data_IF_878380809096
#
_entry.id   IF_878380809096
#
_cell.length_a   1.000
_cell.length_b   1.000
_cell.length_c   1.000
_cell.angle_alpha   90.00
_cell.angle_beta   90.00
_cell.angle_gamma   90.00
#
_symmetry.space_group_name_H-M   'P 1'
#
loop_
_entity.id
_entity.type
_entity.pdbx_description
1 polymer ?
#
# COMPACT_ATOMS: atom_id res chain seq x y z
N UNK A 1 6.58 -0.64 -10.12
CA UNK A 1 6.48 -2.19 -10.54
C UNK A 1 7.21 -2.53 -12.39
N UNK A 2 7.78 -2.92 -12.54
CA UNK A 2 8.29 -3.13 -13.67
C UNK A 2 8.13 -4.40 -14.32
N UNK A 3 6.77 -4.46 -14.65
CA UNK A 3 5.86 -5.26 -15.50
C UNK A 3 6.14 -5.25 -17.20
N UNK A 4 6.09 -3.78 -17.55
CA UNK A 4 5.71 -3.03 -18.44
C UNK A 4 7.98 -2.07 -18.07
N UNK A 5 8.37 -3.21 -19.54
CA UNK A 5 9.76 -2.24 -19.89
C UNK A 5 10.24 -2.18 -21.25
N UNK A 6 9.28 -2.15 -21.92
CA UNK A 6 9.54 -1.63 -23.07
C UNK A 6 9.18 -0.17 -23.42
N UNK A 7 9.50 0.81 -24.77
CA UNK A 7 9.17 1.88 -24.71
C UNK A 7 7.79 1.92 -25.08
N UNK A 8 7.61 0.88 -26.03
CA UNK A 8 6.01 0.74 -26.57
C UNK A 8 5.00 0.32 -25.68
N UNK A 9 5.49 -0.33 -24.49
CA UNK A 9 4.41 -0.74 -23.58
C UNK A 9 3.94 0.58 -22.75
N UNK A 10 5.26 1.16 -22.29
CA UNK A 10 5.51 2.61 -21.75
C UNK A 10 4.34 3.54 -22.69
N UNK A 11 4.71 3.62 -23.77
CA UNK A 11 3.67 4.38 -24.50
C UNK A 11 2.38 4.04 -24.28
N UNK A 12 1.43 3.18 -24.37
CA UNK A 12 0.30 2.58 -24.30
C UNK A 12 -0.22 2.62 -22.92
N UNK A 13 1.11 2.72 -21.93
CA UNK A 13 0.45 3.49 -20.76
C UNK A 13 0.29 4.58 -20.16
N UNK A 14 0.92 5.43 -20.92
CA UNK A 14 1.09 6.77 -20.92
C UNK A 14 -0.58 7.19 -21.62
N UNK A 15 -0.62 6.52 -22.92
CA UNK A 15 -1.90 7.51 -23.35
C UNK A 15 -2.93 7.04 -23.05
N UNK A 16 -3.13 5.31 -21.91
CA UNK A 16 -3.89 5.12 -21.22
C UNK A 16 -4.25 6.02 -19.65
N UNK A 17 -3.46 6.61 -19.19
CA UNK A 17 -3.06 7.56 -17.99
C UNK A 17 -3.28 9.06 -18.67
N UNK A 18 -3.13 9.59 -19.68
CA UNK A 18 -3.76 10.50 -20.40
C UNK A 18 -5.14 10.82 -20.76
N UNK A 19 -6.03 9.63 -21.21
CA UNK A 19 -7.11 9.55 -21.41
C UNK A 19 -7.85 9.18 -19.62
N UNK A 20 -7.23 8.84 -18.88
CA UNK A 20 -7.90 8.58 -17.42
C UNK A 20 -8.11 10.48 -16.97
N UNK A 21 -6.84 11.08 -16.86
CA UNK A 21 -6.32 12.22 -16.60
C UNK A 21 -7.80 12.88 -16.46
N UNK A 22 -8.38 13.00 -17.97
CA UNK A 22 -10.04 13.90 -17.13
C UNK A 22 -10.55 13.93 -16.32
N UNK A 23 -10.73 12.46 -15.81
CA UNK A 23 -11.36 12.16 -14.86
C UNK A 23 -10.66 12.02 -13.33
N UNK A 24 -9.48 12.35 -13.51
CA UNK A 24 -8.68 12.28 -11.91
C UNK A 24 -8.95 13.55 -11.31
N UNK A 25 -9.02 14.06 -10.29
CA UNK A 25 -9.36 15.13 -9.51
C UNK A 25 -7.82 15.63 -9.44
N UNK A 26 -6.93 14.55 -8.42
CA UNK A 26 -5.38 14.80 -8.23
C UNK A 26 -5.46 13.06 -8.06
N UNK A 27 -3.44 13.65 -8.49
CA UNK A 27 -2.87 12.50 -8.48
C UNK A 27 -1.62 12.95 -6.90
N UNK A 28 -2.36 12.14 -5.61
CA UNK A 28 -1.56 12.35 -4.61
C UNK A 28 -1.29 11.11 -3.45
N UNK A 29 -0.60 10.64 -2.71
CA UNK A 29 -0.63 9.87 -1.99
C UNK A 29 -0.73 10.54 -0.41
N UNK A 30 -1.09 12.01 -0.35
CA UNK A 30 -1.65 12.20 1.14
C UNK A 30 -2.78 12.57 1.37
N UNK A 31 -3.04 12.99 2.42
CA UNK A 31 -4.55 13.47 2.58
C UNK A 31 -6.35 12.83 1.71
N UNK A 32 -6.15 11.51 1.66
CA UNK A 32 -6.91 10.41 1.17
C UNK A 32 -8.16 10.54 2.06
N UNK A 33 -7.96 10.50 2.88
CA UNK A 33 -9.12 10.04 4.02
C UNK A 33 -9.91 11.35 3.98
N UNK A 34 -8.97 12.61 4.34
CA UNK A 34 -9.47 13.58 4.55
C UNK A 34 -10.73 14.14 3.30
N UNK A 35 -10.05 13.98 1.45
CA UNK A 35 -10.46 14.05 0.53
C UNK A 35 -11.84 13.21 0.46
N UNK A 36 -11.94 12.19 0.95
CA UNK A 36 -13.10 11.00 0.56
C UNK A 36 -14.43 11.75 1.95
N UNK A 37 -13.63 12.03 2.88
CA UNK A 37 -14.16 12.67 4.27
C UNK A 37 -15.38 13.94 3.50
N UNK A 38 -14.20 14.83 3.23
CA UNK A 38 -14.74 16.16 2.84
C UNK A 38 -16.04 16.07 1.66
N UNK A 39 -15.92 15.35 0.72
CA UNK A 39 -16.85 14.65 -0.94
C UNK A 39 -16.04 15.66 -1.38
N UNK A 40 -14.74 16.43 -1.63
CA UNK A 40 -13.84 16.17 -2.74
C UNK A 40 -13.49 15.44 -4.15
N UNK A 41 -13.48 13.83 -3.57
CA UNK A 41 -13.35 12.98 -4.68
C UNK A 41 -14.47 11.82 -3.60
N UNK A 42 -15.23 10.93 -4.91
CA UNK A 42 -16.03 9.91 -4.33
C UNK A 42 -14.76 8.29 -4.41
N UNK A 43 -13.71 8.40 -5.07
CA UNK A 43 -13.25 6.81 -5.38
C UNK A 43 -12.06 7.66 -5.07
N UNK A 44 -10.70 6.98 -4.26
CA UNK A 44 -9.72 7.21 -4.58
C UNK A 44 -8.61 5.84 -4.55
N UNK A 45 -7.66 5.35 -4.87
CA UNK A 45 -6.63 4.59 -5.61
C UNK A 45 -5.91 4.29 -3.67
N UNK A 46 -5.96 3.37 -2.42
CA UNK A 46 -5.79 3.42 -1.65
C UNK A 46 -5.24 2.65 -1.13
N UNK A 47 -4.53 2.77 -0.01
CA UNK A 47 -4.01 1.11 0.93
C UNK A 47 -4.84 0.90 1.62
N UNK A 48 -5.08 -0.50 1.53
CA UNK A 48 -6.20 -1.30 2.56
C UNK A 48 -6.36 -0.93 3.78
N UNK A 49 -5.00 -0.92 4.70
CA UNK A 49 -5.05 -0.54 6.05
C UNK A 49 -5.30 0.89 6.66
N UNK A 50 -4.88 2.00 5.57
CA UNK A 50 -4.85 3.46 5.86
C UNK A 50 -6.82 3.42 5.63
N UNK A 51 -7.20 2.59 4.45
CA UNK A 51 -8.65 2.86 4.50
C UNK A 51 -9.67 2.53 5.69
N UNK A 52 -8.61 1.20 6.23
CA UNK A 52 -9.69 0.76 7.40
C UNK A 52 -9.15 1.79 8.74
N UNK A 53 -8.50 2.47 8.79
CA UNK A 53 -7.92 3.80 9.59
C UNK A 53 -9.22 4.77 9.31
N UNK A 54 -9.24 4.92 8.42
CA UNK A 54 -10.42 5.68 7.92
C UNK A 54 -11.63 5.65 8.37
N UNK A 55 -12.00 4.56 8.51
CA UNK A 55 -13.46 3.93 9.23
C UNK A 55 -13.26 4.52 10.38
N UNK A 56 -12.39 3.95 11.22
CA UNK A 56 -12.06 4.40 12.56
C UNK A 56 -12.06 5.67 12.80
N UNK A 57 -11.74 6.32 12.11
CA UNK A 57 -11.67 8.26 11.97
C UNK A 57 -13.39 8.65 11.96
N UNK A 58 -14.34 7.69 11.35
CA UNK A 58 -15.59 8.44 11.12
C UNK A 58 -16.10 8.48 9.67
N UNK A 59 -15.47 7.71 8.93
CA UNK A 59 -15.85 7.88 7.59
C UNK A 59 -16.63 6.32 7.30
N UNK A 60 -18.05 6.07 7.65
CA UNK A 60 -18.38 4.84 8.22
C UNK A 60 -18.90 4.05 6.45
N UNK A 61 -19.14 5.15 5.77
CA UNK A 61 -19.67 4.20 4.14
C UNK A 61 -18.28 4.16 3.68
N UNK A 62 -17.27 4.51 4.14
CA UNK A 62 -15.66 3.90 3.18
C UNK A 62 -15.55 2.60 2.73
N UNK A 63 -15.64 2.61 2.07
CA UNK A 63 -15.82 0.55 1.42
C UNK A 63 -14.61 0.53 0.45
N UNK A 64 -13.28 -0.39 0.78
CA UNK A 64 -12.50 -1.18 -0.06
C UNK A 64 -12.79 -1.67 -0.99
N UNK A 65 -12.74 -1.62 -2.17
CA UNK A 65 -13.12 -2.21 -3.22
C UNK A 65 -11.70 -3.38 -3.62
N UNK A 66 -11.56 -4.38 -3.80
CA UNK A 66 -10.45 -5.29 -4.36
C UNK A 66 -10.94 -5.56 -6.04
N UNK A 67 -10.10 -4.67 -6.94
CA UNK A 67 -10.29 -5.16 -8.82
C UNK A 67 -9.93 -6.26 -8.60
N UNK A 68 -10.87 -7.00 -9.86
CA UNK A 68 -11.05 -8.09 -10.09
C UNK A 68 -9.72 -8.61 -11.13
N UNK A 69 -8.84 -7.52 -11.62
CA UNK A 69 -7.74 -7.25 -12.04
C UNK A 69 -6.88 -7.52 -11.31
N UNK A 70 -6.78 -7.65 -10.07
CA UNK A 70 -5.76 -8.06 -8.85
C UNK A 70 -5.20 -6.49 -7.90
N UNK A 71 -4.30 -6.72 -7.18
CA UNK A 71 -3.78 -5.94 -6.53
C UNK A 71 -2.33 -6.14 -6.52
N UNK A 72 -1.94 -5.03 -6.23
CA UNK A 72 -0.18 -5.02 -5.70
C UNK A 72 0.13 -5.11 -4.18
N UNK A 73 0.26 -6.19 -4.09
CA UNK A 73 1.03 -6.63 -2.74
C UNK A 73 1.97 -5.68 -2.26
N UNK A 74 2.82 -5.95 -1.06
CA UNK A 74 4.35 -5.10 -0.66
C UNK A 74 4.17 -5.67 0.71
N UNK A 75 5.80 -5.86 1.04
CA UNK A 75 5.66 -6.55 2.72
C UNK A 75 7.00 -5.01 3.11
N UNK A 76 6.46 -4.31 4.28
CA UNK A 76 7.03 -3.62 5.03
C UNK A 76 8.15 -4.47 5.87
N UNK A 77 9.33 -4.08 6.08
CA UNK A 77 10.71 -4.52 6.25
C UNK A 77 11.28 -3.75 7.38
N UNK A 78 12.25 -4.22 8.24
CA UNK A 78 13.13 -3.79 8.99
C UNK A 78 14.49 -4.00 8.69
N UNK A 79 14.89 -3.50 7.69
CA UNK A 79 16.33 -3.51 7.64
C UNK A 79 17.44 -3.40 8.29
N UNK A 80 18.76 -3.95 8.04
CA UNK A 80 20.02 -3.54 8.53
C UNK A 80 21.09 -3.05 7.30
N UNK A 81 20.98 -1.68 7.32
CA UNK A 81 21.96 -0.92 6.59
C UNK A 81 23.86 -1.64 6.48
N UNK A 82 24.08 -2.50 5.24
CA UNK A 82 25.91 -2.67 5.05
C UNK A 82 26.47 -1.36 5.87
N UNK A 83 27.02 -1.74 7.02
CA UNK A 83 28.13 -1.04 7.84
C UNK A 83 27.73 -0.47 9.17
N UNK A 84 26.41 -0.78 9.36
CA UNK A 84 25.80 -0.25 10.41
C UNK A 84 26.96 -0.85 11.77
N UNK A 85 27.05 0.07 13.04
CA UNK A 85 27.92 -0.09 14.07
C UNK A 85 26.96 -0.75 14.87
N UNK A 86 25.97 -0.27 15.45
CA UNK A 86 24.90 -1.13 16.54
C UNK A 86 23.87 -2.53 16.13
N UNK A 87 25.05 -3.27 15.61
CA UNK A 87 24.39 -4.33 15.03
C UNK A 87 23.62 -5.36 16.08
N UNK A 88 24.10 -5.69 17.15
CA UNK A 88 23.30 -6.41 17.93
C UNK A 88 22.61 -5.57 18.85
N UNK A 89 22.13 -4.62 18.92
CA UNK A 89 21.23 -3.81 19.08
C UNK A 89 19.70 -3.26 18.66
N UNK A 90 20.64 -3.89 17.17
CA UNK A 90 19.44 -3.64 16.11
C UNK A 90 18.57 -5.07 15.67
N UNK A 91 19.43 -6.05 16.00
CA UNK A 91 18.98 -7.07 16.08
C UNK A 91 17.76 -7.13 17.52
N UNK A 92 18.05 -7.51 18.33
CA UNK A 92 17.57 -7.07 19.75
C UNK A 92 16.13 -6.05 19.38
N UNK A 93 16.28 -4.77 18.51
CA UNK A 93 15.11 -4.44 18.50
C UNK A 93 14.17 -5.38 17.91
N UNK A 94 14.54 -5.93 16.18
CA UNK A 94 13.78 -6.47 15.27
C UNK A 94 13.12 -7.59 16.14
N UNK A 95 13.57 -8.49 16.78
CA UNK A 95 13.12 -9.53 17.88
C UNK A 95 12.14 -8.75 18.51
N UNK A 96 12.49 -7.81 19.27
CA UNK A 96 11.45 -7.00 19.94
C UNK A 96 9.85 -6.78 19.32
N UNK A 97 10.16 -6.34 18.42
CA UNK A 97 9.46 -6.11 17.32
C UNK A 97 8.51 -6.82 16.81
N UNK A 98 8.82 -7.91 16.31
CA UNK A 98 8.71 -9.12 15.52
C UNK A 98 8.09 -10.51 17.03
N UNK A 99 8.20 -9.86 18.10
CA UNK A 99 7.23 -10.44 18.97
C UNK A 99 5.83 -10.34 19.00
N UNK A 100 4.85 -11.50 19.40
CA UNK A 100 3.91 -11.21 18.55
C UNK A 100 2.98 -10.45 19.33
N UNK A 101 2.99 -9.40 20.63
CA UNK A 101 2.33 -9.17 21.81
C UNK A 101 2.16 -7.91 20.81
N UNK A 102 3.91 -7.46 20.53
CA UNK A 102 4.40 -6.41 19.66
C UNK A 102 4.19 -6.18 19.19
N UNK A 103 3.87 -6.98 17.79
CA UNK A 103 3.63 -7.32 16.65
C UNK A 103 1.93 -6.74 16.20
N UNK A 104 1.12 -7.16 17.35
CA UNK A 104 -0.15 -6.82 17.27
C UNK A 104 -0.60 -5.94 18.17
N UNK A 105 0.57 -4.95 18.59
CA UNK A 105 0.14 -3.42 19.00
C UNK A 105 0.24 -2.97 17.50
N UNK A 106 1.32 -3.02 17.24
CA UNK A 106 1.24 -2.28 15.66
C UNK A 106 0.30 -2.60 14.73
N UNK A 107 -0.03 -4.16 14.45
CA UNK A 107 -1.25 -3.97 13.62
C UNK A 107 -2.47 -3.61 14.23
N UNK A 108 -2.76 -3.29 15.24
CA UNK A 108 -4.01 -2.65 15.96
C UNK A 108 -4.01 -1.22 15.65
N UNK A 109 -2.62 -0.39 15.44
CA UNK A 109 -2.71 0.87 15.36
C UNK A 109 -2.48 1.19 14.02
N UNK A 110 -1.93 0.54 12.99
CA UNK A 110 -1.51 1.24 11.86
C UNK A 110 -2.86 0.04 10.62
N UNK A 111 -3.78 -0.75 11.29
CA UNK A 111 -4.52 -1.61 10.48
C UNK A 111 -4.01 -2.11 9.53
N UNK A 112 -2.28 -2.62 9.61
CA UNK A 112 -2.12 -3.53 8.62
C UNK A 112 -2.44 -5.32 8.92
N UNK A 113 -2.58 -6.25 8.20
CA UNK A 113 -2.15 -7.78 8.80
C UNK A 113 -0.57 -7.25 8.52
N UNK A 114 -0.17 -8.77 9.39
CA UNK A 114 0.96 -8.99 9.50
C UNK A 114 1.88 -9.90 9.54
N UNK A 115 3.14 -10.63 9.29
CA UNK A 115 3.58 -12.05 9.20
C UNK A 115 4.26 -13.00 10.41
N UNK A 116 3.55 -12.54 11.16
CA UNK A 116 3.00 -13.52 12.85
C UNK A 116 2.04 -13.69 12.78
N UNK A 117 1.60 -15.15 13.16
CA UNK A 117 0.34 -15.60 12.92
C UNK A 117 0.00 -15.91 14.38
N UNK A 118 1.00 -15.85 15.20
CA UNK A 118 0.85 -15.81 17.05
C UNK A 118 0.38 -14.61 17.52
N UNK A 119 1.00 -13.77 16.68
CA UNK A 119 -0.22 -12.38 16.97
C UNK A 119 -1.69 -12.10 17.05
N UNK A 120 -2.24 -13.19 16.54
CA UNK A 120 -4.05 -12.89 16.13
C UNK A 120 -4.96 -13.29 17.16
N UNK A 121 -3.89 -13.73 18.19
CA UNK A 121 -4.89 -13.89 19.71
C UNK A 121 -4.66 -12.54 20.46
N UNK A 122 -3.56 -11.64 19.96
CA UNK A 122 -3.54 -10.12 20.39
C UNK A 122 -4.40 -8.95 19.54
N UNK A 123 -4.81 -9.62 18.47
CA UNK A 123 -5.20 -8.18 18.05
C UNK A 123 -6.98 -7.95 19.03
N UNK A 124 -7.04 -6.58 18.71
CA UNK A 124 -8.47 -6.05 18.63
C UNK A 124 -9.55 -6.86 17.80
N UNK A 125 -10.52 -6.35 18.72
CA UNK A 125 -11.88 -7.22 18.10
C UNK A 125 -12.10 -6.50 16.38
N UNK A 126 -11.58 -5.23 16.59
CA UNK A 126 -11.94 -3.96 15.48
C UNK A 126 -11.31 -4.70 14.27
N UNK A 127 -9.95 -4.77 14.76
CA UNK A 127 -8.98 -5.52 13.96
C UNK A 127 -9.04 -6.92 13.28
N UNK A 128 -9.68 -7.52 14.20
CA UNK A 128 -10.07 -9.19 13.77
C UNK A 128 -11.44 -9.24 12.79
N UNK A 129 -12.35 -8.10 12.98
CA UNK A 129 -13.67 -8.02 12.28
C UNK A 129 -13.15 -6.50 10.96
N UNK A 130 -11.86 -6.06 10.85
CA UNK A 130 -11.36 -5.36 9.66
C UNK A 130 -11.48 -6.18 8.40
N UNK A 131 -12.50 -6.04 7.59
CA UNK A 131 -12.53 -6.12 6.34
C UNK A 131 -12.11 -6.13 5.19
N UNK A 132 -12.12 -4.49 5.28
CA UNK A 132 -10.83 -3.93 4.48
C UNK A 132 -9.33 -4.83 4.20
N UNK A 133 -8.65 -5.24 5.06
CA UNK A 133 -7.40 -5.75 4.93
C UNK A 133 -7.80 -7.34 4.83
N UNK A 134 -8.15 -7.56 4.16
CA UNK A 134 -8.82 -9.18 4.00
C UNK A 134 -9.13 -9.27 2.50
N UNK A 135 -7.75 -9.78 1.65
CA UNK A 135 -7.91 -9.82 0.36
C UNK A 135 -9.23 -11.07 -0.06
N UNK A 136 -10.18 -10.74 -0.50
CA UNK A 136 -11.27 -11.97 -0.55
C UNK A 136 -10.26 -13.08 -1.93
N UNK A 137 -10.42 -14.11 -1.53
CA UNK A 137 -10.33 -15.39 -2.44
C UNK A 137 -10.91 -15.20 -4.00
N UNK A 138 -9.50 -15.78 -4.73
CA UNK A 138 -9.94 -15.44 -6.21
C UNK A 138 -9.11 -13.76 -7.13
N UNK A 139 -8.66 -12.84 -6.13
CA UNK A 139 -7.90 -11.77 -6.42
C UNK A 139 -6.45 -11.88 -6.36
N UNK A 140 -6.26 -11.72 -7.98
CA UNK A 140 -4.64 -12.08 -8.08
C UNK A 140 -3.78 -10.92 -7.45
N UNK A 141 -3.19 -11.16 -6.18
CA UNK A 141 -1.73 -10.28 -5.78
C UNK A 141 -0.66 -10.67 -6.38
N UNK A 142 -0.30 -9.30 -7.11
CA UNK A 142 1.29 -9.68 -7.47
C UNK A 142 1.97 -8.58 -6.68
N UNK A 143 3.09 -9.22 -6.28
CA UNK A 143 4.37 -8.06 -5.47
C UNK A 143 5.27 -7.44 -6.92
N UNK A 144 5.73 -6.13 -6.47
CA UNK A 144 6.51 -5.52 -7.39
C UNK A 144 7.78 -5.97 -7.23
N UNK A 145 8.01 -6.26 -8.30
CA UNK A 145 9.94 -5.93 -8.05
C UNK A 145 10.63 -4.91 -9.06
N UNK A 146 12.09 -5.42 -8.02
CA UNK A 146 12.75 -3.90 -8.41
C UNK A 146 12.98 -3.48 -9.99
N UNK A 147 12.86 -2.39 -10.27
CA UNK A 147 13.38 -2.05 -11.51
C UNK A 147 14.47 -1.85 -12.36
N UNK A 148 15.33 -1.85 -13.41
CA UNK A 148 16.33 -1.70 -14.03
C UNK A 148 16.38 -0.36 -14.09
N UNK A 149 17.27 0.36 -14.22
CA UNK A 149 17.50 1.60 -14.63
C UNK A 149 16.58 2.26 -15.62
N UNK A 150 16.82 1.69 -16.87
CA UNK A 150 15.95 2.11 -17.89
C UNK A 150 14.58 2.11 -18.06
N UNK A 151 14.02 0.71 -17.41
CA UNK A 151 12.63 0.81 -16.81
C UNK A 151 12.25 1.78 -15.90
N UNK A 152 13.07 2.36 -14.59
CA UNK A 152 13.31 3.59 -13.82
C UNK A 152 12.74 4.57 -15.21
N UNK A 153 13.73 4.92 -15.53
CA UNK A 153 13.56 6.07 -16.54
C UNK A 153 12.61 6.29 -17.35
N UNK A 154 11.72 5.18 -18.24
CA UNK A 154 10.61 5.32 -18.96
C UNK A 154 9.49 5.40 -17.72
N UNK A 155 9.29 4.90 -16.79
CA UNK A 155 8.27 5.13 -15.93
C UNK A 155 8.28 6.76 -15.23
N UNK A 156 9.67 7.45 -15.31
CA UNK A 156 9.45 8.83 -14.36
C UNK A 156 9.43 9.80 -15.93
N UNK A 157 9.34 9.28 -17.34
CA UNK A 157 9.60 9.95 -18.71
C UNK A 157 7.82 10.06 -18.51
N UNK A 158 7.09 9.04 -17.92
CA UNK A 158 5.81 9.19 -18.30
C UNK A 158 4.84 9.83 -17.11
N UNK A 159 5.58 9.62 -15.82
CA UNK A 159 4.95 10.50 -14.69
C UNK A 159 5.42 12.11 -15.04
N UNK A 160 6.32 12.64 -15.45
CA UNK A 160 6.41 13.92 -15.73
C UNK A 160 5.63 14.13 -16.65
N UNK A 161 5.13 13.84 -17.91
CA UNK A 161 4.65 14.21 -18.64
C UNK A 161 3.20 13.88 -18.25
N UNK A 162 2.47 12.88 -17.57
CA UNK A 162 0.97 12.96 -16.75
C UNK A 162 1.04 14.16 -15.86
N UNK A 163 2.01 14.77 -15.10
CA UNK A 163 2.21 16.22 -14.39
C UNK A 163 2.09 17.31 -14.89
N UNK A 164 2.14 17.32 -16.27
CA UNK A 164 2.26 18.88 -17.29
C UNK A 164 0.66 19.19 -17.43
#
# INVERSE_FOLDING_TARGET
>A
MCIRDSPNEMQAVMDLLIEQKKCVAVYSSEGINERLMSGEVVMHAHWDGYSQVGKWEGVDDLTYAYPKEGVVGWFDSLVMPKGAKNVEEAKAFMNFVMHPENMAMLSNFAAYANAIPESSKYLSEDMKNATNIQVPDGIPVKFGQACNKESQALIDKVWTKLMQ
#
